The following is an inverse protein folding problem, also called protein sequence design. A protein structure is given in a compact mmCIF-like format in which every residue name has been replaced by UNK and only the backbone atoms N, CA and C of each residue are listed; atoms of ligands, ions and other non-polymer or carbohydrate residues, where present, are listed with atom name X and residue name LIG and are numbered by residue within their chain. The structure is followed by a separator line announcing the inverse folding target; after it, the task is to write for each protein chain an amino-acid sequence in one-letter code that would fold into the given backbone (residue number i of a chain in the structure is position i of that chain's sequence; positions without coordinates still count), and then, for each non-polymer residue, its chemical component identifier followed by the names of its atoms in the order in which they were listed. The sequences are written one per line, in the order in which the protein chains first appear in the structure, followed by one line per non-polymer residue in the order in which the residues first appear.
data_IF_878110024808
#
_entry.id   IF_878110024808
#
_cell.length_a   1.000
_cell.length_b   1.000
_cell.length_c   1.000
_cell.angle_alpha   90.00
_cell.angle_beta   90.00
_cell.angle_gamma   90.00
#
_symmetry.space_group_name_H-M   'P 1'
#
loop_
_entity.id
_entity.type
_entity.pdbx_description
1 polymer ?
#
# COMPACT_ATOMS: atom_id res chain seq x y z
N UNK A 1 -18.94 -21.81 14.48
CA UNK A 1 -18.47 -22.68 13.80
C UNK A 1 -16.84 -21.91 13.54
N UNK A 2 -16.22 -22.59 13.06
CA UNK A 2 -14.79 -22.77 13.44
C UNK A 2 -14.19 -22.63 11.73
N UNK A 3 -13.43 -21.34 11.38
CA UNK A 3 -12.55 -20.54 10.03
C UNK A 3 -12.25 -22.39 9.33
N UNK A 4 -11.94 -23.07 9.10
CA UNK A 4 -11.41 -24.61 8.77
C UNK A 4 -13.44 -25.27 8.41
N UNK A 5 -13.78 -25.53 9.68
CA UNK A 5 -15.53 -26.40 9.55
C UNK A 5 -15.86 -25.16 8.63
N UNK A 6 -15.97 -23.64 8.45
CA UNK A 6 -16.64 -22.83 7.43
C UNK A 6 -16.10 -23.45 5.88
N UNK A 7 -14.93 -22.97 5.45
CA UNK A 7 -13.90 -23.66 4.37
C UNK A 7 -14.26 -24.48 3.76
N UNK A 8 -14.14 -25.48 4.97
CA UNK A 8 -14.78 -27.14 3.99
C UNK A 8 -15.92 -27.41 3.77
N UNK A 9 -16.95 -26.74 4.61
CA UNK A 9 -18.43 -27.05 4.32
C UNK A 9 -18.86 -25.64 2.95
N UNK A 10 -18.01 -24.46 3.16
CA UNK A 10 -18.15 -23.73 1.80
C UNK A 10 -18.04 -24.04 0.65
N UNK A 11 -16.40 -24.38 0.56
CA UNK A 11 -15.60 -24.73 -0.58
C UNK A 11 -14.97 -24.15 -0.64
N UNK A 12 -14.91 -23.21 0.16
CA UNK A 12 -14.53 -21.71 -0.13
C UNK A 12 -13.54 -21.41 0.77
N UNK A 13 -12.09 -21.06 -0.02
CA UNK A 13 -11.46 -19.89 1.06
C UNK A 13 -11.45 -18.62 1.36
N UNK A 14 -10.97 -18.00 2.73
CA UNK A 14 -11.02 -16.98 3.12
C UNK A 14 -9.88 -16.42 4.12
N UNK A 15 -9.86 -15.10 3.68
CA UNK A 15 -8.61 -14.61 5.11
C UNK A 15 -9.29 -14.90 6.60
N UNK A 16 -8.50 -15.09 7.37
CA UNK A 16 -8.60 -14.92 8.33
C UNK A 16 -9.42 -13.54 9.12
N UNK A 17 -9.21 -12.20 8.72
CA UNK A 17 -10.00 -10.96 8.81
C UNK A 17 -11.17 -10.70 8.14
N UNK A 18 -11.17 -11.84 7.09
CA UNK A 18 -12.60 -11.36 6.38
C UNK A 18 -13.69 -13.04 6.87
N UNK A 19 -13.46 -13.90 7.84
CA UNK A 19 -13.96 -14.32 8.58
C UNK A 19 -14.32 -13.60 9.99
N UNK A 20 -13.36 -13.32 10.56
CA UNK A 20 -13.92 -12.70 11.84
C UNK A 20 -14.88 -11.52 11.39
N UNK A 21 -14.79 -10.84 10.65
CA UNK A 21 -15.33 -9.36 10.27
C UNK A 21 -16.67 -9.82 9.24
N UNK A 22 -16.95 -10.80 8.91
CA UNK A 22 -17.99 -10.98 7.87
C UNK A 22 -18.88 -12.08 8.05
N UNK A 23 -18.09 -13.14 7.96
CA UNK A 23 -18.67 -14.67 8.33
C UNK A 23 -18.87 -15.29 9.87
N UNK A 24 -18.08 -15.11 10.60
CA UNK A 24 -18.44 -15.65 11.98
C UNK A 24 -20.08 -15.15 12.87
N UNK A 25 -19.39 -13.51 12.50
CA UNK A 25 -20.77 -12.27 13.09
C UNK A 25 -22.28 -13.23 12.40
N UNK A 26 -22.37 -13.61 11.50
CA UNK A 26 -23.30 -13.96 10.45
C UNK A 26 -23.82 -15.23 11.33
N UNK A 27 -22.69 -15.87 11.20
CA UNK A 27 -23.12 -17.32 11.90
C UNK A 27 -23.98 -17.21 13.05
N UNK A 28 -22.83 -16.38 13.95
CA UNK A 28 -23.16 -16.29 15.15
C UNK A 28 -24.81 -15.27 15.85
N UNK A 29 -25.08 -14.81 14.72
CA UNK A 29 -26.24 -13.94 14.53
C UNK A 29 -27.76 -15.07 14.24
N UNK A 30 -27.34 -16.34 13.43
CA UNK A 30 -28.21 -17.06 13.40
C UNK A 30 -28.29 -18.23 13.84
N UNK A 31 -29.87 -18.70 13.98
CA UNK A 31 -30.46 -20.29 14.93
C UNK A 31 -30.38 -21.15 14.12
N UNK A 32 -29.77 -21.10 12.75
CA UNK A 32 -29.37 -22.56 11.99
C UNK A 32 -28.31 -23.20 11.94
N UNK A 33 -28.58 -24.66 11.81
CA UNK A 33 -27.20 -25.43 11.90
C UNK A 33 -26.24 -25.22 10.88
N UNK A 34 -24.82 -25.38 11.02
CA UNK A 34 -24.03 -25.18 10.16
C UNK A 34 -24.17 -25.30 8.88
N UNK A 35 -24.64 -26.73 8.30
CA UNK A 35 -24.58 -26.62 6.58
C UNK A 35 -25.57 -25.95 6.12
N UNK A 36 -27.20 -25.54 7.31
CA UNK A 36 -28.45 -24.88 6.86
C UNK A 36 -27.80 -23.16 6.44
N UNK A 37 -26.90 -23.10 7.51
CA UNK A 37 -26.44 -21.29 7.00
C UNK A 37 -25.56 -21.45 5.98
N UNK A 38 -24.43 -22.25 6.10
CA UNK A 38 -23.67 -22.50 4.32
C UNK A 38 -24.78 -22.39 3.16
N UNK A 39 -25.47 -22.99 3.44
CA UNK A 39 -26.48 -23.03 1.76
C UNK A 39 -26.89 -21.74 1.97
N UNK A 40 -27.83 -21.36 3.02
CA UNK A 40 -28.72 -20.08 2.80
C UNK A 40 -27.22 -18.64 2.75
N UNK A 41 -26.37 -18.92 3.29
CA UNK A 41 -24.93 -17.44 3.04
C UNK A 41 -24.54 -17.90 1.65
N UNK A 42 -24.11 -18.96 1.00
CA UNK A 42 -24.04 -19.46 -0.34
C UNK A 42 -25.00 -18.76 -1.15
N UNK A 43 -26.64 -18.46 -1.24
CA UNK A 43 -27.67 -18.82 -1.93
C UNK A 43 -27.94 -16.81 -2.08
N UNK A 44 -27.51 -16.36 -1.13
CA UNK A 44 -27.86 -14.95 -0.68
C UNK A 44 -26.54 -14.22 -1.02
N UNK A 45 -25.89 -14.73 -1.83
CA UNK A 45 -24.36 -14.44 -2.79
C UNK A 45 -23.18 -14.21 -1.71
N UNK A 46 -23.36 -14.41 -0.29
CA UNK A 46 -21.94 -14.47 0.23
C UNK A 46 -20.75 -14.90 0.41
N UNK A 47 -20.74 -15.59 -1.36
CA UNK A 47 -19.49 -15.67 -1.90
C UNK A 47 -18.53 -14.67 -2.33
N UNK A 48 -19.62 -13.89 -3.42
CA UNK A 48 -19.51 -12.46 -4.31
C UNK A 48 -18.82 -11.82 -3.26
N UNK A 49 -20.06 -11.53 -1.68
CA UNK A 49 -19.43 -10.24 -0.68
C UNK A 49 -18.76 -10.36 -0.54
N UNK A 50 -17.95 -12.24 0.04
CA UNK A 50 -16.77 -12.28 1.16
C UNK A 50 -15.10 -11.91 -0.14
N UNK A 51 -15.21 -12.01 -1.57
CA UNK A 51 -14.61 -11.65 -2.36
C UNK A 51 -14.37 -10.40 -2.67
N UNK A 52 -15.66 -10.01 -2.73
CA UNK A 52 -15.81 -8.53 -2.87
C UNK A 52 -14.87 -7.30 -1.55
N UNK A 53 -15.23 -7.91 -0.47
CA UNK A 53 -14.16 -7.70 1.16
C UNK A 53 -12.95 -7.55 0.39
N UNK A 54 -12.36 -8.62 0.00
CA UNK A 54 -11.18 -9.26 0.06
C UNK A 54 -10.63 -7.97 -0.86
N UNK A 55 -11.07 -7.98 -2.34
CA UNK A 55 -10.61 -7.26 -3.32
C UNK A 55 -10.50 -5.77 -2.73
N UNK A 56 -11.51 -4.99 -2.50
CA UNK A 56 -11.74 -3.55 -1.42
C UNK A 56 -10.59 -3.29 -0.60
N UNK A 57 -10.07 -4.37 0.21
CA UNK A 57 -9.29 -4.38 1.24
C UNK A 57 -7.85 -4.24 0.52
N UNK A 58 -7.89 -5.08 -0.63
CA UNK A 58 -6.46 -4.97 -1.29
C UNK A 58 -6.33 -3.93 -1.80
N UNK A 59 -7.57 -3.17 -3.02
CA UNK A 59 -7.27 -1.78 -3.38
C UNK A 59 -7.02 -0.21 -2.47
N UNK A 60 -7.47 -1.15 -1.21
CA UNK A 60 -7.07 -0.30 -0.30
C UNK A 60 -5.73 -0.14 0.52
N UNK A 61 -5.39 -1.45 0.77
CA UNK A 61 -3.99 -1.24 0.93
C UNK A 61 -2.60 -0.79 -0.17
N UNK A 62 -3.45 -0.99 -1.34
CA UNK A 62 -2.85 -0.66 -2.63
C UNK A 62 -2.84 0.97 -2.52
N UNK A 63 -3.64 1.35 -2.47
CA UNK A 63 -3.84 3.14 -2.38
C UNK A 63 -2.86 3.98 -1.05
N UNK A 64 -3.24 2.61 -0.06
CA UNK A 64 -2.44 3.21 1.28
C UNK A 64 -1.18 3.64 0.65
N UNK A 65 -0.53 2.39 0.24
CA UNK A 65 0.78 2.22 -0.17
C UNK A 65 1.49 3.24 -1.34
N UNK A 66 0.56 3.63 -2.08
CA UNK A 66 0.98 4.58 -3.47
C UNK A 66 0.65 5.80 -2.82
N UNK A 67 -0.08 6.04 -1.71
CA UNK A 67 -0.53 7.60 -0.87
C UNK A 67 0.84 7.65 0.20
N UNK A 68 1.34 6.73 0.88
CA UNK A 68 2.73 6.89 1.47
C UNK A 68 4.06 7.27 0.65
N UNK A 69 3.94 6.70 -0.38
CA UNK A 69 4.96 6.62 -1.34
C UNK A 69 4.93 8.33 -1.79
N UNK A 70 3.91 8.96 -2.02
CA UNK A 70 3.51 9.77 -2.51
C UNK A 70 4.20 11.03 -1.30
N UNK A 71 3.48 10.97 -0.80
CA UNK A 71 4.05 11.33 0.69
C UNK A 71 5.39 11.39 1.33
N UNK A 72 6.23 9.93 1.07
CA UNK A 72 7.59 10.03 1.10
C UNK A 72 8.71 10.85 -0.11
N UNK A 73 7.83 11.05 -1.47
CA UNK A 73 8.53 12.01 -2.54
C UNK A 73 7.87 13.54 -2.32
N UNK A 74 7.00 13.50 -1.54
CA UNK A 74 6.68 14.90 -1.49
C UNK A 74 7.47 15.34 -0.17
N UNK A 75 8.30 14.54 0.82
CA UNK A 75 9.01 15.12 1.72
C UNK A 75 10.47 15.42 1.37
N UNK A 76 10.77 14.27 0.57
CA UNK A 76 12.14 14.46 -0.14
C UNK A 76 12.13 16.09 -0.84
N UNK A 77 11.16 16.03 -1.88
CA UNK A 77 11.13 17.07 -2.74
C UNK A 77 11.04 18.07 -2.08
N UNK A 78 11.08 18.66 -0.24
CA UNK A 78 11.02 19.54 0.57
C UNK A 78 12.13 19.69 0.95
N UNK A 79 12.98 18.46 1.32
CA UNK A 79 14.48 18.63 1.94
C UNK A 79 15.18 19.18 0.82
N UNK A 80 14.87 19.00 -1.00
CA UNK A 80 15.84 19.31 -1.36
C UNK A 80 15.74 20.64 -1.74
N UNK A 81 14.61 21.34 -1.99
CA UNK A 81 14.01 23.07 -1.55
C UNK A 81 14.98 23.54 -0.53
N UNK A 82 14.94 23.14 0.71
CA UNK A 82 15.15 23.52 2.12
C UNK A 82 16.92 23.43 2.01
N UNK A 83 17.86 22.21 1.48
CA UNK A 83 19.18 22.05 1.28
C UNK A 83 19.25 23.25 0.54
N UNK A 84 18.86 23.56 -0.80
CA UNK A 84 19.24 24.71 -2.17
C UNK A 84 19.06 25.79 -0.56
N UNK A 85 18.04 25.85 0.13
CA UNK A 85 18.10 27.41 0.37
C UNK A 85 19.50 27.76 1.78
N UNK A 86 19.71 26.54 2.24
CA UNK A 86 20.56 26.72 2.99
C UNK A 86 21.79 26.17 3.28
N UNK A 87 22.33 25.63 1.78
CA UNK A 87 23.38 24.84 1.55
C UNK A 87 23.36 23.56 2.23
N UNK A 88 22.79 23.02 2.84
CA UNK A 88 22.73 22.14 3.70
C UNK A 88 22.84 20.41 2.71
N UNK A 89 24.05 20.29 2.96
CA UNK A 89 24.13 18.67 2.20
C UNK A 89 23.80 16.91 2.63
N UNK A 90 23.42 17.56 4.35
CA UNK A 90 22.91 16.38 5.01
C UNK A 90 21.43 16.40 4.28
N UNK A 91 21.02 17.60 4.12
CA UNK A 91 19.23 17.23 3.89
C UNK A 91 19.27 16.88 2.25
N UNK A 92 20.32 17.26 1.29
CA UNK A 92 20.16 16.44 0.22
C UNK A 92 20.88 15.06 -0.01
N UNK A 93 21.45 14.22 1.34
CA UNK A 93 21.78 13.22 1.50
C UNK A 93 20.16 11.97 1.82
N UNK A 94 19.60 12.68 2.81
CA UNK A 94 18.49 12.21 3.43
C UNK A 94 17.49 11.93 2.42
N UNK A 95 17.57 13.25 1.39
CA UNK A 95 16.42 13.42 -0.11
C UNK A 95 17.06 12.19 -1.22
N UNK A 96 18.29 12.08 -1.44
CA UNK A 96 18.51 10.92 -2.07
C UNK A 96 18.30 9.27 -1.38
N UNK A 97 18.13 9.29 0.09
CA UNK A 97 18.06 8.04 0.77
C UNK A 97 16.44 7.61 0.56
N UNK A 98 15.44 9.16 0.30
CA UNK A 98 14.09 8.38 0.06
C UNK A 98 13.49 8.56 -1.42
N UNK A 99 14.28 9.19 -2.07
CA UNK A 99 13.93 9.04 -3.35
C UNK A 99 15.04 8.21 -4.45
N UNK A 100 16.09 8.14 -4.19
CA UNK A 100 17.27 7.63 -4.96
C UNK A 100 17.53 9.21 -5.70
N UNK A 101 19.29 8.86 -6.08
CA UNK A 101 19.77 9.91 -6.67
C UNK A 101 18.89 10.16 -8.21
N UNK A 102 18.66 9.74 -9.05
CA UNK A 102 18.46 9.79 -10.34
C UNK A 102 17.06 10.85 -10.12
N UNK A 103 15.93 10.53 -9.32
CA UNK A 103 14.87 11.28 -8.89
C UNK A 103 15.37 12.60 -8.22
N UNK A 104 16.29 12.83 -7.20
CA UNK A 104 17.00 13.49 -6.72
C UNK A 104 17.52 14.82 -7.90
N UNK A 105 18.00 14.11 -8.65
CA UNK A 105 18.94 14.70 -9.53
C UNK A 105 17.95 15.64 -10.96
N UNK A 106 16.82 14.69 -11.01
CA UNK A 106 16.26 15.13 -12.15
C UNK A 106 15.40 16.44 -11.51
N UNK A 107 14.79 16.04 -9.88
CA UNK A 107 13.92 16.87 -9.62
C UNK A 107 14.38 18.37 -9.18
N UNK A 108 15.71 17.99 -9.05
CA UNK A 108 17.32 19.88 -8.89
C UNK A 108 16.79 20.24 -10.75
N UNK A 109 17.29 19.43 -11.63
CA UNK A 109 17.13 20.03 -12.82
C UNK A 109 15.88 20.75 -13.59
N UNK A 110 14.66 20.25 -13.64
CA UNK A 110 13.09 20.41 -13.52
C UNK A 110 12.83 21.65 -12.73
N UNK A 111 13.47 21.97 -11.89
CA UNK A 111 13.27 22.93 -10.91
C UNK A 111 14.30 24.23 -10.77
N UNK A 112 15.42 23.93 -11.35
CA UNK A 112 16.61 24.87 -12.04
C UNK A 112 17.08 25.10 -10.83
N UNK A 113 17.18 24.20 -9.94
CA UNK A 113 17.99 23.83 -8.45
C UNK A 113 19.72 24.09 -8.45
N UNK A 114 20.51 24.75 -7.85
CA UNK A 114 21.87 24.92 -7.91
C UNK A 114 22.50 23.58 -7.86
N UNK A 115 22.91 22.96 -8.65
CA UNK A 115 23.95 21.66 -8.58
C UNK A 115 25.31 21.78 -8.07
N UNK A 116 25.29 21.22 -7.05
CA UNK A 116 26.31 20.96 -6.57
C UNK A 116 27.71 20.18 -7.44
N UNK A 117 28.94 20.52 -6.98
CA UNK A 117 30.04 19.44 -7.64
C UNK A 117 29.62 18.28 -7.67
N UNK A 118 28.97 17.65 -6.55
CA UNK A 118 28.80 15.99 -6.43
C UNK A 118 27.31 15.68 -7.43
N UNK A 119 26.75 16.68 -7.55
CA UNK A 119 25.41 16.47 -8.49
C UNK A 119 26.13 16.42 -9.69
N UNK A 120 27.16 17.11 -9.81
CA UNK A 120 27.42 17.31 -11.55
C UNK A 120 28.07 16.14 -12.13
N UNK A 121 29.42 15.19 -11.15
CA UNK A 121 29.89 14.12 -11.05
C UNK A 121 29.29 12.96 -10.96
N UNK A 122 27.89 13.11 -10.19
CA UNK A 122 26.52 11.54 -10.77
C UNK A 122 26.10 11.65 -11.81
N UNK A 123 25.52 13.29 -12.42
CA UNK A 123 24.86 13.40 -13.56
C UNK A 123 25.98 12.59 -14.70
N UNK A 124 27.17 13.11 -14.86
CA UNK A 124 28.25 12.81 -15.82
C UNK A 124 28.68 11.11 -15.63
N UNK A 125 28.34 10.62 -14.17
CA UNK A 125 28.74 9.17 -14.07
C UNK A 125 27.62 8.18 -15.40
N UNK A 126 26.19 9.11 -14.96
CA UNK A 126 25.23 8.40 -15.82
C UNK A 126 24.95 8.51 -16.90
N UNK A 127 26.42 9.04 -17.55
CA UNK A 127 26.24 9.49 -19.21
C UNK A 127 27.16 8.95 -20.13
N UNK A 128 27.77 7.83 -19.44
CA UNK A 128 29.10 6.94 -19.84
C UNK A 128 28.20 5.46 -20.17
#
# INVERSE_FOLDING_TARGET
MMKQEFEERANFKVSPECYHTFIEPGYNASNLDKDEWVKEWKKNGGVQAAYDWECAKRIKAEKAAKGAEGEKTNMAKALIKKADQFNDEEMNRMAIAIIGERDYLVYKLENQLKLTEDDKKRILANLK
#
